data_IF_588280808569
#
_entry.id   IF_588280808569
#
_cell.length_a   1.000
_cell.length_b   1.000
_cell.length_c   1.000
_cell.angle_alpha   90.00
_cell.angle_beta   90.00
_cell.angle_gamma   90.00
#
_symmetry.space_group_name_H-M   'P 1'
#
loop_
_entity.id
_entity.type
_entity.pdbx_description
1 polymer ?
#
# COMPACT_ATOMS: atom_id res chain seq x y z
N UNK A 1 -54.89 -3.20 12.15
CA UNK A 1 -54.26 -4.49 11.87
C UNK A 1 -52.44 -4.83 11.92
N UNK A 2 -52.21 -5.76 13.22
CA UNK A 2 -51.20 -5.30 13.59
C UNK A 2 -49.52 -5.46 12.56
N UNK A 3 -48.88 -4.24 12.19
CA UNK A 3 -47.49 -4.18 11.45
C UNK A 3 -46.85 -4.66 12.55
N UNK A 4 -46.46 -6.15 12.61
CA UNK A 4 -45.14 -6.42 13.30
C UNK A 4 -44.59 -6.42 12.45
N UNK A 5 -43.01 -5.77 12.57
CA UNK A 5 -41.85 -5.21 12.02
C UNK A 5 -41.37 -6.74 11.59
N UNK A 6 -41.06 -6.80 9.90
CA UNK A 6 -40.38 -7.77 9.20
C UNK A 6 -38.90 -7.90 10.18
N UNK A 7 -38.85 -9.79 10.50
CA UNK A 7 -37.84 -10.34 11.00
C UNK A 7 -36.10 -9.88 11.10
N UNK A 8 -35.87 -9.36 9.54
CA UNK A 8 -35.00 -9.17 8.65
C UNK A 8 -34.58 -7.70 9.46
N UNK A 9 -35.91 -6.69 9.30
CA UNK A 9 -35.84 -5.16 9.79
C UNK A 9 -35.63 -5.27 11.30
N UNK A 10 -36.09 -5.55 12.24
CA UNK A 10 -35.93 -5.74 13.12
C UNK A 10 -34.38 -6.04 13.35
N UNK A 11 -33.82 -7.41 13.24
CA UNK A 11 -32.22 -7.66 13.36
C UNK A 11 -31.19 -6.42 13.30
N UNK A 12 -31.67 -5.92 11.66
CA UNK A 12 -30.90 -4.47 11.03
C UNK A 12 -30.80 -3.36 11.91
N UNK A 13 -31.90 -3.56 12.91
CA UNK A 13 -32.16 -2.08 13.74
C UNK A 13 -31.80 -2.29 14.95
N UNK A 14 -31.60 -3.28 15.41
CA UNK A 14 -30.74 -4.03 16.79
C UNK A 14 -29.36 -3.66 16.61
N UNK A 15 -28.89 -4.39 15.34
CA UNK A 15 -27.42 -3.82 15.09
C UNK A 15 -27.11 -3.09 15.02
N UNK A 16 -27.64 -1.87 14.34
CA UNK A 16 -27.29 -0.53 14.09
C UNK A 16 -27.46 -0.06 15.46
N UNK A 17 -28.47 0.25 15.97
CA UNK A 17 -28.40 0.63 17.54
C UNK A 17 -26.95 0.51 18.62
N UNK A 18 -26.68 -0.86 18.70
CA UNK A 18 -25.33 -1.57 18.87
C UNK A 18 -23.95 -0.71 18.51
N UNK A 19 -24.20 -0.82 16.94
CA UNK A 19 -22.91 -0.70 16.26
C UNK A 19 -22.78 0.96 16.46
N UNK A 20 -23.76 2.18 16.24
CA UNK A 20 -24.13 3.13 16.63
C UNK A 20 -22.99 3.83 17.84
N UNK A 21 -23.82 3.13 19.13
CA UNK A 21 -23.71 3.78 20.40
C UNK A 21 -22.11 3.04 20.75
N UNK A 22 -21.33 1.89 20.32
CA UNK A 22 -20.45 0.82 20.39
C UNK A 22 -19.32 2.38 20.07
N UNK A 23 -19.80 2.69 18.08
CA UNK A 23 -18.64 3.54 17.77
C UNK A 23 -18.82 4.89 18.59
N UNK A 24 -19.90 5.21 19.21
CA UNK A 24 -19.80 6.79 19.62
C UNK A 24 -19.34 7.05 20.72
N UNK A 25 -19.00 5.73 21.40
CA UNK A 25 -18.20 5.44 22.82
C UNK A 25 -17.05 4.97 22.66
N UNK A 26 -16.75 4.47 21.42
CA UNK A 26 -15.37 4.00 20.92
C UNK A 26 -14.38 5.10 20.69
N UNK A 27 -15.21 6.39 19.99
CA UNK A 27 -14.50 7.48 19.12
C UNK A 27 -14.58 8.50 20.05
N UNK A 28 -15.03 8.17 21.10
CA UNK A 28 -15.00 9.35 22.12
C UNK A 28 -15.97 10.49 21.72
N UNK A 29 -16.82 10.49 21.21
CA UNK A 29 -18.37 11.25 20.46
C UNK A 29 -18.59 11.57 22.05
N UNK A 30 -19.18 10.56 22.80
CA UNK A 30 -19.51 10.56 24.09
C UNK A 30 -18.22 9.83 25.05
N UNK A 31 -17.68 10.84 26.20
CA UNK A 31 -16.89 10.97 26.70
C UNK A 31 -17.30 10.24 27.99
N UNK A 32 -16.20 9.37 28.51
CA UNK A 32 -16.59 8.67 30.05
C UNK A 32 -17.31 9.57 31.47
N UNK A 33 -18.06 9.24 31.77
CA UNK A 33 -18.36 9.84 32.66
C UNK A 33 -20.07 10.58 32.12
N UNK A 34 -20.49 10.74 30.80
CA UNK A 34 -21.27 10.88 30.29
C UNK A 34 -22.65 9.94 30.13
N UNK A 35 -23.71 10.16 29.92
CA UNK A 35 -24.99 9.15 29.97
C UNK A 35 -25.69 8.78 28.74
N UNK A 36 -25.76 7.93 28.12
CA UNK A 36 -26.60 7.23 27.12
C UNK A 36 -28.14 7.86 27.27
N UNK A 37 -29.02 8.19 26.18
CA UNK A 37 -30.00 8.36 25.96
C UNK A 37 -30.87 7.22 26.99
N UNK A 38 -32.17 7.84 27.69
CA UNK A 38 -33.10 6.92 28.30
C UNK A 38 -33.16 5.52 26.98
N UNK A 39 -33.88 4.81 27.93
CA UNK A 39 -34.21 3.28 26.73
C UNK A 39 -35.64 3.65 26.49
N UNK A 40 -36.35 4.59 26.64
CA UNK A 40 -37.19 5.46 26.12
C UNK A 40 -36.67 5.91 24.48
N UNK A 41 -36.25 7.20 24.77
CA UNK A 41 -35.86 7.64 24.00
C UNK A 41 -34.59 6.55 22.74
N UNK A 42 -33.97 6.20 23.44
CA UNK A 42 -33.72 4.68 22.45
C UNK A 42 -34.35 4.18 21.80
N UNK A 43 -35.81 3.41 22.56
CA UNK A 43 -36.75 2.69 21.25
C UNK A 43 -37.26 3.49 20.71
N UNK A 44 -37.42 4.84 20.84
CA UNK A 44 -38.31 5.44 20.34
C UNK A 44 -37.32 6.14 18.57
N UNK A 45 -36.07 6.38 18.94
CA UNK A 45 -34.81 6.58 18.18
C UNK A 45 -34.60 5.44 17.14
N UNK A 46 -34.62 4.35 17.82
CA UNK A 46 -34.54 2.93 16.80
C UNK A 46 -35.21 2.05 15.93
N UNK A 47 -36.80 2.72 16.49
CA UNK A 47 -37.83 1.80 16.75
C UNK A 47 -38.02 0.66 17.29
N UNK A 48 -37.54 0.21 18.64
CA UNK A 48 -37.28 -0.74 18.91
C UNK A 48 -38.21 -1.23 20.43
N UNK A 49 -38.26 -2.29 20.60
CA UNK A 49 -38.99 -2.30 22.09
C UNK A 49 -38.29 -1.90 23.16
N UNK A 50 -38.88 -1.95 23.98
CA UNK A 50 -37.93 -1.29 25.84
C UNK A 50 -36.52 -2.67 25.58
N UNK A 51 -37.57 -3.94 26.13
CA UNK A 51 -36.93 -5.31 25.76
C UNK A 51 -35.70 -5.25 25.16
N UNK A 52 -35.30 -5.13 23.54
CA UNK A 52 -34.58 -5.14 23.09
C UNK A 52 -33.43 -3.69 22.89
N UNK A 53 -33.73 -2.89 23.34
CA UNK A 53 -33.07 -1.44 24.01
C UNK A 53 -32.08 -2.56 25.07
N UNK A 54 -32.81 -3.04 25.98
CA UNK A 54 -32.21 -3.85 27.25
C UNK A 54 -31.24 -4.96 26.94
N UNK A 55 -31.62 -5.46 25.96
CA UNK A 55 -30.65 -6.34 25.31
C UNK A 55 -29.35 -5.65 24.91
N UNK A 56 -29.60 -4.46 24.33
CA UNK A 56 -28.68 -3.85 23.48
C UNK A 56 -27.68 -3.61 24.23
N UNK A 57 -28.04 -2.54 25.37
CA UNK A 57 -27.19 -1.69 26.56
C UNK A 57 -26.56 -3.33 27.58
N UNK A 58 -26.93 -4.32 27.58
CA UNK A 58 -26.64 -5.51 28.22
C UNK A 58 -24.90 -6.00 27.52
N UNK A 59 -25.59 -6.07 26.24
CA UNK A 59 -23.87 -5.86 25.37
C UNK A 59 -22.74 -5.00 25.57
N UNK A 60 -23.20 -3.62 25.66
CA UNK A 60 -22.19 -2.76 26.04
C UNK A 60 -21.84 -2.84 27.41
N UNK A 61 -22.67 -3.01 28.15
CA UNK A 61 -22.41 -3.56 29.40
C UNK A 61 -21.48 -4.50 29.48
N UNK A 62 -21.51 -5.51 29.33
CA UNK A 62 -20.50 -6.80 29.13
C UNK A 62 -18.95 -6.73 28.37
N UNK A 63 -19.36 -5.51 27.67
CA UNK A 63 -18.15 -5.39 26.74
C UNK A 63 -17.68 -4.26 27.84
N UNK A 64 -17.71 -3.95 28.86
CA UNK A 64 -16.79 -3.22 29.87
C UNK A 64 -17.14 -1.51 29.68
N UNK A 65 -18.56 -0.89 28.29
CA UNK A 65 -18.55 0.42 27.78
C UNK A 65 -19.21 1.26 28.56
N UNK A 66 -20.19 0.47 29.56
CA UNK A 66 -21.15 1.26 29.82
C UNK A 66 -21.64 0.70 30.98
N UNK A 67 -22.33 0.87 32.15
CA UNK A 67 -22.44 0.71 33.77
C UNK A 67 -24.22 1.03 33.65
N UNK A 68 -24.42 0.63 34.80
CA UNK A 68 -25.99 0.76 34.81
C UNK A 68 -25.97 1.34 36.53
N UNK A 69 -26.68 2.87 36.22
CA UNK A 69 -26.84 3.17 37.28
C UNK A 69 -28.15 2.99 37.89
N UNK A 70 -28.86 2.85 38.99
CA UNK A 70 -29.91 2.67 39.71
C UNK A 70 -30.84 3.92 39.87
N UNK A 71 -31.70 3.53 38.91
CA UNK A 71 -32.90 5.48 39.25
C UNK A 71 -32.00 6.64 38.25
N UNK A 72 -30.85 6.25 37.91
CA UNK A 72 -30.24 7.73 36.92
C UNK A 72 -29.88 6.76 35.29
N UNK A 73 -29.58 6.00 34.67
CA UNK A 73 -28.97 5.26 33.43
C UNK A 73 -28.70 4.38 33.24
N UNK A 74 -27.70 4.49 31.98
CA UNK A 74 -26.26 3.78 31.50
C UNK A 74 -25.43 5.26 31.52
N UNK A 75 -24.85 5.45 32.54
CA UNK A 75 -23.65 5.71 32.79
C UNK A 75 -22.24 5.30 31.51
N UNK A 76 -21.80 5.92 30.75
CA UNK A 76 -20.47 5.51 30.10
C UNK A 76 -19.02 5.32 30.70
N UNK A 77 -18.83 4.02 31.09
CA UNK A 77 -17.45 3.95 31.61
C UNK A 77 -16.28 4.02 31.10
N UNK A 78 -15.03 4.68 31.50
CA UNK A 78 -14.07 4.24 30.49
C UNK A 78 -13.47 2.62 31.07
N UNK A 79 -13.27 2.18 30.04
CA UNK A 79 -12.79 0.59 29.97
C UNK A 79 -11.11 0.58 30.72
N UNK A 80 -11.07 -0.22 31.87
CA UNK A 80 -10.22 -0.53 32.66
C UNK A 80 -9.35 -1.15 31.80
N UNK A 81 -8.30 -1.49 32.07
CA UNK A 81 -7.12 -1.97 31.53
C UNK A 81 -7.56 -3.63 31.37
N UNK A 82 -8.42 -4.11 31.91
CA UNK A 82 -9.23 -5.39 31.85
C UNK A 82 -10.13 -5.69 30.49
N UNK A 83 -10.32 -4.43 30.61
CA UNK A 83 -11.57 -4.87 29.23
C UNK A 83 -11.46 -3.74 28.46
N UNK A 84 -10.39 -3.69 28.04
CA UNK A 84 -9.81 -2.58 26.84
C UNK A 84 -9.97 -3.74 25.62
N UNK A 85 -10.41 -3.42 24.25
CA UNK A 85 -10.46 -4.01 23.06
C UNK A 85 -9.20 -4.34 22.43
N UNK A 86 -8.83 -5.54 21.85
CA UNK A 86 -7.12 -5.87 21.19
C UNK A 86 -7.56 -5.57 20.10
N UNK A 87 -6.65 -5.00 18.86
CA UNK A 87 -7.39 -4.60 17.54
C UNK A 87 -5.76 -5.28 16.91
N UNK A 88 -5.85 -6.29 16.25
CA UNK A 88 -4.69 -7.30 15.50
C UNK A 88 -4.39 -6.43 14.27
N UNK A 89 -3.45 -5.83 13.94
CA UNK A 89 -2.86 -5.18 12.63
C UNK A 89 -1.91 -6.35 11.58
N UNK A 90 -2.05 -6.82 10.88
CA UNK A 90 -1.28 -7.47 9.98
C UNK A 90 -0.18 -6.62 9.45
N UNK A 91 0.60 -6.47 9.76
CA UNK A 91 1.60 -5.24 8.31
C UNK A 91 2.87 -5.93 7.65
N UNK A 92 3.02 -5.55 6.73
CA UNK A 92 4.50 -5.78 5.98
C UNK A 92 5.17 -5.08 6.90
N UNK A 93 6.25 -5.97 6.80
CA UNK A 93 8.23 -5.87 8.28
C UNK A 93 8.19 -4.35 7.44
N UNK A 94 8.01 -4.01 6.19
CA UNK A 94 8.59 -2.33 5.55
C UNK A 94 7.65 -1.29 6.00
N UNK A 95 6.29 -1.56 6.16
CA UNK A 95 5.59 -0.24 6.32
C UNK A 95 5.62 0.17 7.83
N UNK A 96 6.52 0.40 8.94
CA UNK A 96 6.86 1.14 10.05
C UNK A 96 7.90 2.19 9.67
N UNK A 97 9.20 1.38 8.90
CA UNK A 97 9.56 2.56 8.43
C UNK A 97 9.23 3.19 7.15
N UNK A 98 8.23 2.99 6.42
CA UNK A 98 7.37 4.20 5.62
C UNK A 98 6.51 4.94 6.22
N UNK A 99 6.18 4.57 7.41
CA UNK A 99 5.32 5.52 7.70
C UNK A 99 5.44 6.26 8.99
N UNK A 100 5.97 5.62 9.93
CA UNK A 100 6.27 6.05 11.17
C UNK A 100 5.31 5.48 12.14
N UNK A 101 4.95 3.97 11.51
CA UNK A 101 3.59 3.13 12.13
C UNK A 101 3.54 3.32 13.71
N UNK A 102 4.85 2.83 13.95
CA UNK A 102 4.57 2.43 15.89
C UNK A 102 4.12 4.08 16.65
N UNK A 103 4.74 5.27 15.99
CA UNK A 103 4.53 6.78 16.40
C UNK A 103 2.67 6.83 15.99
N UNK A 104 2.82 6.14 14.80
CA UNK A 104 0.97 6.20 14.73
C UNK A 104 0.21 5.78 15.56
N UNK A 105 0.57 4.32 16.27
CA UNK A 105 0.00 3.34 16.64
C UNK A 105 -0.43 4.34 18.18
N UNK A 106 0.89 4.72 18.71
CA UNK A 106 1.04 5.31 20.12
C UNK A 106 -0.10 6.67 20.01
N UNK A 107 0.04 7.18 19.31
CA UNK A 107 -0.83 7.94 19.14
C UNK A 107 -2.26 7.86 19.02
N UNK A 108 -2.77 7.31 18.63
CA UNK A 108 -3.86 6.74 18.25
C UNK A 108 -4.40 5.87 19.69
N UNK A 109 -3.47 4.66 20.38
CA UNK A 109 -3.96 4.79 21.80
C UNK A 109 -3.79 5.77 22.89
N UNK A 110 -3.13 6.51 22.74
CA UNK A 110 -3.63 7.64 23.95
C UNK A 110 -4.84 8.60 23.16
N UNK A 111 -5.22 8.60 22.31
CA UNK A 111 -6.86 9.28 21.92
C UNK A 111 -8.15 8.11 22.10
N UNK A 112 -7.87 6.81 21.89
CA UNK A 112 -8.09 5.69 22.13
C UNK A 112 -7.61 4.74 23.17
N UNK A 113 -8.03 5.33 24.97
CA UNK A 113 -7.08 4.57 25.56
C UNK A 113 -7.88 2.99 26.01
N UNK A 114 -9.32 2.72 25.23
CA UNK A 114 -9.90 1.71 25.73
C UNK A 114 -9.33 0.70 24.47
N UNK A 115 -8.75 1.08 23.20
CA UNK A 115 -8.13 0.24 22.03
C UNK A 115 -6.41 -0.21 22.69
N UNK A 116 -6.26 -1.40 22.96
CA UNK A 116 -5.33 -1.80 23.00
C UNK A 116 -4.73 -2.18 21.07
N UNK A 117 -3.66 -1.47 20.48
CA UNK A 117 -3.31 -2.26 19.33
C UNK A 117 -1.52 -3.17 19.24
N UNK A 118 -2.06 -4.15 19.05
CA UNK A 118 -0.97 -5.61 18.41
C UNK A 118 -0.88 -5.39 16.98
N UNK A 119 0.68 -5.31 16.89
CA UNK A 119 1.04 -5.59 15.14
C UNK A 119 1.30 -7.36 14.65
N UNK A 120 1.15 -7.56 13.90
CA UNK A 120 1.69 -8.95 13.48
C UNK A 120 2.36 -8.81 11.72
N UNK A 121 3.49 -9.31 11.96
CA UNK A 121 4.23 -9.40 10.79
C UNK A 121 3.57 -10.46 9.63
N UNK A 122 3.38 -9.62 8.43
CA UNK A 122 2.92 -10.80 7.46
C UNK A 122 3.87 -10.83 6.47
N UNK A 123 3.39 -11.94 5.69
CA UNK A 123 4.83 -12.17 4.60
C UNK A 123 4.40 -11.55 2.98
N UNK A 124 5.62 -11.60 2.69
CA UNK A 124 5.48 -10.89 1.07
C UNK A 124 4.88 -11.56 0.16
N UNK A 125 5.21 -13.32 0.64
CA UNK A 125 5.42 -14.24 -0.73
C UNK A 125 3.84 -14.95 -0.70
N UNK A 126 3.54 -15.66 -1.50
CA UNK A 126 1.99 -16.70 -1.38
C UNK A 126 1.12 -16.08 -0.48
N UNK A 127 0.75 -15.06 -0.41
CA UNK A 127 -0.07 -13.49 0.55
C UNK A 127 -1.17 -14.69 1.12
N UNK A 128 -2.56 -14.81 0.01
CA UNK A 128 -3.82 -14.89 -0.20
C UNK A 128 -3.83 -16.22 0.76
N UNK A 129 -2.99 -17.24 0.85
CA UNK A 129 -2.69 -18.71 1.09
C UNK A 129 -1.96 -18.42 2.58
N UNK A 130 -1.15 -17.54 2.97
CA UNK A 130 -0.55 -17.00 4.51
C UNK A 130 -1.43 -16.41 5.07
N UNK A 131 -2.36 -15.58 4.74
CA UNK A 131 -3.54 -15.12 5.62
C UNK A 131 -4.62 -15.32 5.36
N UNK A 132 -4.75 -16.55 5.00
CA UNK A 132 -6.47 -16.82 4.75
C UNK A 132 -6.73 -17.39 5.94
N UNK A 133 -6.24 -18.44 6.32
CA UNK A 133 -6.30 -18.53 8.06
C UNK A 133 -6.63 -17.76 9.17
N UNK A 134 -5.64 -16.79 8.92
CA UNK A 134 -5.73 -15.22 10.20
C UNK A 134 -6.93 -14.49 9.90
N UNK A 135 -7.67 -14.44 8.33
CA UNK A 135 -8.41 -13.47 7.79
C UNK A 135 -10.24 -14.56 8.18
N UNK A 136 -10.16 -15.49 7.98
CA UNK A 136 -11.01 -16.59 8.12
C UNK A 136 -11.20 -17.10 9.67
N UNK A 137 -10.54 -16.67 10.45
CA UNK A 137 -11.06 -16.91 11.50
C UNK A 137 -11.17 -15.78 12.58
N UNK A 138 -10.87 -14.71 12.01
CA UNK A 138 -11.06 -13.35 12.79
C UNK A 138 -9.90 -12.76 13.85
N UNK A 139 -8.82 -13.88 13.83
CA UNK A 139 -7.30 -13.46 14.56
C UNK A 139 -7.26 -11.97 14.19
N UNK A 140 -7.10 -11.46 12.90
CA UNK A 140 -6.33 -10.39 12.22
C UNK A 140 -7.72 -9.56 12.35
N UNK A 141 -7.41 -8.43 12.79
CA UNK A 141 -8.73 -7.88 12.55
C UNK A 141 -8.47 -6.44 11.24
N UNK A 142 -7.16 -6.01 11.03
CA UNK A 142 -6.95 -4.88 10.00
C UNK A 142 -5.78 -5.61 9.14
N UNK A 143 -5.18 -5.60 7.93
CA UNK A 143 -4.26 -6.06 7.62
C UNK A 143 -3.69 -4.85 6.77
N UNK A 144 -2.37 -4.77 6.33
CA UNK A 144 -2.06 -4.01 4.73
C UNK A 144 -1.87 -4.42 3.72
N UNK A 145 -2.42 -4.04 2.97
CA UNK A 145 -2.94 -4.88 1.55
C UNK A 145 -1.82 -3.80 0.38
N UNK A 146 -1.07 -4.25 -0.04
CA UNK A 146 -0.45 -3.61 -1.80
C UNK A 146 -1.61 -3.99 -2.68
N UNK A 147 -1.01 -3.05 -3.82
CA UNK A 147 -1.92 -3.23 -5.08
C UNK A 147 -1.72 -4.57 -5.58
N UNK A 148 -0.76 -4.89 -5.20
CA UNK A 148 -0.23 -6.21 -6.17
C UNK A 148 -0.71 -7.79 -5.25
N UNK A 149 -0.92 -7.61 -3.93
CA UNK A 149 -1.60 -8.86 -3.20
C UNK A 149 -3.09 -8.53 -3.06
N UNK A 150 -3.63 -7.53 -3.46
CA UNK A 150 -5.00 -7.13 -3.77
C UNK A 150 -5.29 -7.33 -5.08
N UNK A 151 -4.28 -7.63 -5.95
CA UNK A 151 -4.85 -8.34 -7.18
C UNK A 151 -4.71 -9.94 -7.20
N UNK A 152 -3.95 -10.11 -6.58
CA UNK A 152 -3.71 -12.20 -6.14
C UNK A 152 -4.90 -12.03 -5.48
N UNK A 153 -5.33 -11.63 -4.92
CA UNK A 153 -6.65 -12.20 -4.13
C UNK A 153 -7.84 -11.37 -4.60
N UNK A 154 -7.72 -10.70 -5.86
CA UNK A 154 -9.17 -10.68 -6.54
C UNK A 154 -9.04 -11.44 -7.79
N UNK A 155 -7.57 -12.27 -7.96
CA UNK A 155 -7.89 -13.72 -9.40
C UNK A 155 -8.44 -14.48 -8.34
N UNK A 156 -8.05 -15.03 -6.86
CA UNK A 156 -8.40 -16.06 -6.49
C UNK A 156 -10.40 -15.66 -6.01
N UNK A 157 -10.90 -14.57 -6.17
CA UNK A 157 -12.09 -14.57 -5.58
C UNK A 157 -12.02 -14.40 -4.01
N UNK A 158 -11.31 -13.97 -3.77
CA UNK A 158 -10.80 -13.65 -1.91
C UNK A 158 -10.99 -12.17 -1.39
N UNK A 159 -11.98 -11.47 -2.08
CA UNK A 159 -12.23 -10.22 -1.68
C UNK A 159 -13.29 -10.23 -0.80
N UNK A 160 -14.08 -10.58 -1.02
CA UNK A 160 -15.04 -11.18 0.32
C UNK A 160 -14.94 -11.50 1.82
N UNK A 161 -13.35 -11.55 1.93
CA UNK A 161 -13.14 -11.44 3.22
C UNK A 161 -12.79 -9.83 4.02
N UNK A 162 -12.81 -9.23 2.95
CA UNK A 162 -12.95 -7.60 3.40
C UNK A 162 -13.53 -6.83 3.86
N UNK A 163 -14.06 -6.16 4.71
CA UNK A 163 -15.32 -5.49 5.38
C UNK A 163 -15.18 -4.40 3.76
N UNK A 164 -16.40 -3.69 3.25
CA UNK A 164 -16.24 -2.47 2.09
C UNK A 164 -15.98 -1.45 3.15
N UNK A 165 -15.28 -0.24 2.26
CA UNK A 165 -15.17 0.73 3.04
C UNK A 165 -15.66 1.99 1.71
N UNK A 166 -15.95 3.03 2.14
CA UNK A 166 -16.77 3.90 1.32
C UNK A 166 -15.11 4.91 1.07
N UNK A 167 -14.90 5.31 -0.36
CA UNK A 167 -13.65 6.32 -0.78
C UNK A 167 -13.79 7.35 0.00
N UNK A 168 -12.26 7.45 0.46
CA UNK A 168 -12.03 8.65 1.45
C UNK A 168 -12.35 10.02 0.28
N UNK A 169 -12.72 10.92 0.34
CA UNK A 169 -12.66 12.26 -0.58
C UNK A 169 -11.17 13.05 -0.43
N UNK A 170 -10.65 13.09 0.66
CA UNK A 170 -9.74 13.92 0.76
C UNK A 170 -8.01 13.21 -0.16
N UNK A 171 -8.52 11.66 -0.48
CA UNK A 171 -7.21 11.25 -1.20
C UNK A 171 -7.19 11.89 -2.48
N UNK A 172 -6.08 11.42 -3.48
CA UNK A 172 -5.92 11.54 -4.64
C UNK A 172 -6.66 10.51 -5.30
N UNK A 173 -7.48 11.25 -6.02
CA UNK A 173 -8.87 10.97 -7.17
C UNK A 173 -8.48 9.74 -7.95
N UNK A 174 -6.99 9.06 -8.54
CA UNK A 174 -6.81 7.27 -8.91
C UNK A 174 -6.54 6.52 -7.69
N UNK A 175 -6.51 7.24 -6.35
CA UNK A 175 -5.85 6.06 -5.43
C UNK A 175 -6.89 4.95 -5.36
N UNK A 176 -8.29 5.76 -5.16
CA UNK A 176 -9.73 4.61 -4.59
C UNK A 176 -9.67 3.38 -5.71
N UNK A 177 -9.59 3.47 -6.71
CA UNK A 177 -9.71 2.84 -7.63
C UNK A 177 -8.98 1.91 -7.89
N UNK A 178 -7.93 1.88 -7.30
CA UNK A 178 -6.61 0.55 -7.00
C UNK A 178 -7.32 -0.29 -6.30
N UNK A 179 -7.81 -0.58 -5.05
CA UNK A 179 -8.36 -1.43 -4.05
C UNK A 179 -10.06 -1.74 -4.68
N UNK A 180 -10.67 -1.16 -5.73
CA UNK A 180 -12.26 -1.54 -6.09
C UNK A 180 -12.40 -2.46 -6.87
N UNK A 181 -13.36 -3.51 -6.68
CA UNK A 181 -13.78 -5.05 -7.46
C UNK A 181 -14.89 -4.34 -7.38
N UNK A 182 -15.76 -4.79 -8.34
CA UNK A 182 -17.52 -4.86 -8.48
C UNK A 182 -18.02 -3.77 -7.71
N UNK A 183 -17.76 -2.36 -7.95
CA UNK A 183 -18.13 -1.54 -7.10
C UNK A 183 -18.11 -1.12 -5.08
N UNK A 184 -16.81 -2.18 -5.06
CA UNK A 184 -16.62 -2.31 -3.33
C UNK A 184 -15.15 -2.16 -3.37
N UNK A 185 -14.68 -1.51 -2.31
CA UNK A 185 -13.59 -1.22 -2.11
C UNK A 185 -13.07 -1.69 -0.86
N UNK A 186 -12.11 -2.56 -1.19
CA UNK A 186 -11.93 -3.42 -0.15
C UNK A 186 -10.62 -2.96 0.62
N UNK A 187 -9.94 -2.03 0.57
CA UNK A 187 -8.94 -0.84 1.41
C UNK A 187 -8.77 0.14 1.08
N UNK A 188 -8.26 1.01 2.35
CA UNK A 188 -8.50 2.39 2.26
C UNK A 188 -6.85 2.93 1.76
N UNK A 189 -6.80 3.10 0.72
CA UNK A 189 -5.19 3.42 0.38
C UNK A 189 -4.67 4.57 1.36
N UNK A 190 -3.27 3.93 1.99
CA UNK A 190 -2.71 4.85 2.95
C UNK A 190 -1.49 5.55 2.07
N UNK A 191 -0.88 4.95 1.59
CA UNK A 191 0.23 5.20 0.99
C UNK A 191 0.31 5.20 -0.55
N UNK A 192 1.33 5.58 -1.45
CA UNK A 192 1.44 5.56 -2.97
C UNK A 192 2.82 5.90 -3.42
N UNK A 193 3.59 5.02 -4.29
CA UNK A 193 4.54 5.28 -4.58
C UNK A 193 4.61 5.24 -6.11
N UNK A 194 4.98 5.84 -7.55
CA UNK A 194 5.37 5.50 -8.75
C UNK A 194 7.22 5.23 -9.04
N UNK A 195 7.50 4.15 -9.41
CA UNK A 195 8.48 3.82 -9.66
C UNK A 195 9.26 5.18 -10.43
N UNK A 196 10.51 5.39 -10.09
CA UNK A 196 11.45 6.61 -10.31
C UNK A 196 12.87 6.47 -10.68
N UNK A 197 13.39 7.79 -11.21
CA UNK A 197 14.59 7.51 -11.24
C UNK A 197 15.55 8.43 -10.29
N UNK A 198 16.04 7.83 -9.59
CA UNK A 198 17.17 8.82 -8.15
C UNK A 198 18.50 8.95 -9.05
N UNK A 199 19.02 9.81 -8.75
CA UNK A 199 20.56 10.38 -9.24
C UNK A 199 21.24 10.88 -8.57
N UNK A 200 22.98 10.57 -8.75
CA UNK A 200 23.30 11.38 -7.84
C UNK A 200 24.01 12.72 -8.65
N UNK A 201 23.04 13.47 -7.83
CA UNK A 201 23.09 15.20 -8.67
C UNK A 201 24.79 15.61 -8.43
N UNK A 202 25.41 15.62 -7.22
CA UNK A 202 26.72 15.87 -6.96
C UNK A 202 27.83 15.66 -8.21
N UNK A 203 27.56 13.96 -8.35
CA UNK A 203 28.35 13.74 -9.54
C UNK A 203 28.37 13.92 -10.74
N UNK A 204 27.05 14.29 -10.85
CA UNK A 204 26.44 14.92 -12.12
C UNK A 204 27.18 16.52 -12.88
N UNK A 205 26.90 17.31 -11.68
CA UNK A 205 27.71 18.43 -11.61
C UNK A 205 28.82 18.34 -11.65
N UNK A 206 29.99 17.43 -10.99
CA UNK A 206 31.38 17.16 -11.05
C UNK A 206 31.76 16.73 -12.38
N UNK A 207 30.82 15.86 -12.95
CA UNK A 207 31.19 15.57 -14.52
C UNK A 207 30.57 16.26 -15.37
N UNK A 208 29.76 17.30 -15.01
CA UNK A 208 29.13 18.45 -16.02
C UNK A 208 28.40 17.72 -16.72
N UNK A 209 27.45 16.66 -16.44
CA UNK A 209 26.46 15.82 -17.25
C UNK A 209 25.12 16.48 -17.11
N UNK A 210 24.42 16.69 -18.17
CA UNK A 210 22.92 17.46 -17.87
C UNK A 210 22.09 16.14 -17.02
N UNK A 211 21.53 16.73 -15.60
CA UNK A 211 20.56 15.72 -14.90
C UNK A 211 19.05 15.26 -15.95
N UNK A 212 19.02 13.99 -15.15
CA UNK A 212 17.88 13.70 -15.69
C UNK A 212 16.65 14.23 -15.92
N UNK A 213 15.81 14.33 -16.81
CA UNK A 213 14.69 14.79 -16.69
C UNK A 213 13.48 14.14 -17.70
N UNK A 214 12.05 14.71 -18.42
CA UNK A 214 11.37 14.12 -18.89
C UNK A 214 11.85 14.09 -20.32
N UNK A 215 12.99 14.56 -21.00
CA UNK A 215 12.96 14.35 -22.32
C UNK A 215 13.84 13.38 -22.76
N UNK A 216 14.56 12.18 -21.21
CA UNK A 216 15.68 11.52 -21.12
C UNK A 216 14.90 9.95 -21.84
N UNK A 217 15.83 9.47 -22.68
CA UNK A 217 15.28 8.03 -23.48
C UNK A 217 16.01 7.37 -22.65
N UNK A 218 15.91 5.95 -22.45
CA UNK A 218 16.62 5.13 -22.38
C UNK A 218 17.81 5.05 -23.19
N UNK A 219 17.82 5.52 -23.95
CA UNK A 219 19.73 4.86 -25.09
C UNK A 219 20.12 6.31 -24.58
N UNK A 220 19.45 7.58 -23.72
CA UNK A 220 20.21 8.72 -23.30
C UNK A 220 20.54 8.05 -21.92
N UNK A 221 19.79 7.72 -21.34
CA UNK A 221 20.41 6.91 -19.98
C UNK A 221 21.48 5.98 -19.76
N UNK A 222 21.50 5.58 -21.23
CA UNK A 222 22.37 4.34 -21.51
C UNK A 222 24.28 5.20 -22.09
N UNK A 223 23.81 5.86 -22.79
CA UNK A 223 24.78 6.64 -22.83
C UNK A 223 25.86 7.02 -21.90
N UNK A 224 24.85 8.11 -21.18
CA UNK A 224 25.54 8.80 -19.86
C UNK A 224 25.73 7.85 -18.74
N UNK A 225 25.45 6.40 -19.22
CA UNK A 225 25.65 5.05 -18.02
C UNK A 225 26.98 4.71 -18.34
N UNK A 226 27.52 3.81 -19.49
CA UNK A 226 28.82 3.98 -20.21
C UNK A 226 29.27 4.91 -19.98
N UNK A 227 29.32 6.55 -19.68
CA UNK A 227 30.53 7.34 -19.79
C UNK A 227 30.80 7.37 -18.57
N UNK A 228 29.66 7.47 -17.34
CA UNK A 228 30.25 7.09 -15.91
C UNK A 228 30.97 6.29 -15.25
N UNK A 229 30.80 4.63 -16.17
CA UNK A 229 31.46 3.85 -16.11
C UNK A 229 33.29 4.02 -16.36
N UNK A 230 33.10 4.78 -17.65
CA UNK A 230 34.57 4.91 -18.41
C UNK A 230 35.30 5.79 -17.41
N UNK A 231 34.43 7.04 -17.46
CA UNK A 231 35.51 8.06 -16.43
C UNK A 231 35.71 8.20 -14.46
N UNK A 232 34.44 7.06 -14.26
CA UNK A 232 34.75 6.88 -12.60
C UNK A 232 35.11 5.66 -12.34
N UNK A 233 34.54 4.63 -13.58
CA UNK A 233 34.99 3.02 -13.01
C UNK A 233 33.56 2.18 -12.19
N UNK A 234 32.54 3.33 -11.65
CA UNK A 234 31.17 2.78 -11.04
C UNK A 234 30.30 2.47 -12.37
N UNK A 235 29.38 1.72 -11.81
CA UNK A 235 28.30 1.69 -12.74
C UNK A 235 27.25 2.97 -12.75
N UNK A 236 26.97 3.43 -14.25
CA UNK A 236 26.44 4.10 -14.56
C UNK A 236 24.44 4.44 -13.86
N UNK A 237 23.84 3.14 -14.12
CA UNK A 237 22.66 2.72 -13.74
C UNK A 237 22.62 1.40 -13.02
N UNK A 238 21.71 1.33 -11.84
CA UNK A 238 21.30 -0.25 -11.57
C UNK A 238 19.75 -0.16 -11.52
N UNK A 239 19.41 -1.17 -11.78
CA UNK A 239 17.78 -1.56 -11.31
C UNK A 239 18.07 -3.40 -10.73
N UNK A 240 17.51 -3.61 -9.45
CA UNK A 240 17.06 -4.99 -9.32
C UNK A 240 16.16 -5.74 -10.55
N UNK A 241 16.73 -5.84 -11.47
CA UNK A 241 16.40 -6.83 -12.74
C UNK A 241 15.02 -7.89 -12.80
N UNK A 242 15.32 -8.63 -11.40
CA UNK A 242 14.12 -9.63 -11.43
C UNK A 242 12.87 -9.00 -10.30
N UNK A 243 12.88 -7.56 -10.32
CA UNK A 243 11.99 -6.96 -9.21
C UNK A 243 10.83 -6.94 -10.34
N UNK A 244 9.10 -7.42 -9.70
CA UNK A 244 8.37 -7.58 -10.06
C UNK A 244 8.01 -5.95 -10.22
N UNK A 245 8.46 -4.92 -10.16
CA UNK A 245 8.38 -3.85 -9.87
C UNK A 245 8.80 -2.80 -11.15
N UNK A 246 9.96 -3.50 -11.34
CA UNK A 246 11.02 -2.49 -12.34
C UNK A 246 10.44 -3.15 -13.79
N UNK A 247 10.36 -4.70 -13.91
CA UNK A 247 10.63 -5.06 -15.18
C UNK A 247 9.06 -4.52 -16.62
N UNK A 248 8.06 -5.01 -15.56
CA UNK A 248 6.77 -4.34 -15.88
C UNK A 248 6.88 -3.06 -16.38
N UNK A 249 7.47 -2.15 -16.06
CA UNK A 249 7.78 -0.50 -16.71
C UNK A 249 7.47 -0.75 -18.02
N UNK A 250 8.56 -1.88 -18.74
CA UNK A 250 9.40 -1.74 -19.97
C UNK A 250 8.01 -2.27 -20.94
N UNK A 251 7.46 -3.79 -20.58
CA UNK A 251 5.91 -3.65 -21.02
C UNK A 251 4.97 -2.27 -21.05
N UNK A 252 4.97 -1.84 -19.86
CA UNK A 252 3.47 -0.87 -19.99
C UNK A 252 4.05 0.45 -21.19
N UNK A 253 5.21 1.21 -21.17
CA UNK A 253 6.31 1.95 -21.98
C UNK A 253 5.92 1.32 -23.50
N UNK A 254 5.99 0.03 -23.60
CA UNK A 254 5.95 -0.56 -24.66
C UNK A 254 4.42 -0.66 -25.43
N UNK A 255 3.55 -0.36 -24.38
CA UNK A 255 2.01 -0.51 -24.70
C UNK A 255 1.42 -2.07 -24.94
N UNK A 256 1.98 -2.96 -23.86
CA UNK A 256 2.16 -4.55 -24.41
C UNK A 256 1.22 -4.73 -23.70
N UNK A 257 0.67 -5.33 -24.34
CA UNK A 257 -0.62 -6.66 -23.36
C UNK A 257 -0.52 -8.07 -23.71
N UNK A 258 -0.81 -8.87 -22.28
CA UNK A 258 -0.48 -10.54 -22.79
C UNK A 258 -2.24 -11.08 -23.59
N UNK A 259 -1.53 -11.65 -24.77
CA UNK A 259 -3.52 -12.34 -25.09
C UNK A 259 -3.48 -13.06 -24.27
N UNK A 260 -4.38 -13.30 -23.96
CA UNK A 260 -5.83 -14.30 -23.21
C UNK A 260 -6.13 -15.55 -24.29
N UNK A 261 -6.13 -16.84 -23.39
CA UNK A 261 -6.12 -17.99 -24.35
C UNK A 261 -7.14 -18.74 -23.03
N UNK A 262 -7.52 -19.79 -23.23
CA UNK A 262 -8.81 -20.91 -22.57
C UNK A 262 -7.67 -21.23 -21.95
N UNK A 263 -6.08 -21.02 -21.71
CA UNK A 263 -5.80 -22.26 -20.31
C UNK A 263 -4.58 -20.97 -19.90
N UNK A 264 -4.83 -19.80 -19.77
CA UNK A 264 -4.12 -18.97 -19.66
C UNK A 264 -3.40 -17.46 -20.46
N UNK A 265 -2.19 -17.15 -20.52
CA UNK A 265 -1.73 -16.21 -21.22
C UNK A 265 -0.59 -16.59 -22.22
N UNK A 266 -0.81 -16.00 -23.75
CA UNK A 266 1.10 -16.41 -24.04
C UNK A 266 1.51 -15.78 -23.87
N UNK A 267 3.15 -16.27 -24.27
CA UNK A 267 4.31 -15.84 -23.80
C UNK A 267 5.25 -16.00 -25.43
N UNK A 268 4.87 -16.27 -26.25
CA UNK A 268 5.10 -16.06 -27.64
C UNK A 268 5.10 -14.34 -28.61
N UNK A 269 4.53 -13.78 -27.89
CA UNK A 269 4.67 -12.55 -28.91
C UNK A 269 5.98 -11.92 -28.82
N UNK A 270 6.77 -11.34 -29.65
CA UNK A 270 8.31 -10.76 -29.94
C UNK A 270 8.14 -9.54 -29.54
N UNK A 271 6.88 -8.82 -29.26
CA UNK A 271 6.48 -7.49 -28.51
C UNK A 271 6.89 -7.76 -27.06
N UNK A 272 7.01 -8.79 -26.17
CA UNK A 272 6.99 -9.14 -25.01
C UNK A 272 8.55 -9.31 -25.04
N UNK A 273 9.33 -10.11 -26.05
CA UNK A 273 10.93 -10.45 -25.38
C UNK A 273 11.50 -9.34 -25.59
N UNK A 274 11.25 -8.31 -27.05
CA UNK A 274 11.72 -6.71 -27.39
C UNK A 274 11.66 -6.06 -26.00
N UNK A 275 10.70 -6.32 -25.48
CA UNK A 275 10.61 -5.24 -24.17
C UNK A 275 11.66 -5.65 -23.35
N UNK A 276 11.33 -6.98 -22.34
CA UNK A 276 12.24 -7.76 -21.57
C UNK A 276 13.93 -7.79 -22.37
N UNK A 277 14.21 -7.66 -23.38
CA UNK A 277 15.65 -7.96 -23.73
C UNK A 277 16.02 -6.28 -23.85
N UNK A 278 15.47 -4.91 -24.15
CA UNK A 278 15.64 -3.74 -23.78
C UNK A 278 16.06 -3.59 -22.29
N UNK A 279 15.42 -3.90 -21.32
CA UNK A 279 15.75 -3.96 -19.88
C UNK A 279 17.19 -4.60 -19.79
N UNK A 280 16.85 -5.79 -19.98
CA UNK A 280 18.72 -6.64 -19.87
C UNK A 280 19.38 -5.95 -20.30
N UNK A 281 19.50 -5.92 -21.63
CA UNK A 281 20.86 -5.14 -21.99
C UNK A 281 20.90 -3.66 -21.65
N UNK A 282 19.69 -2.60 -21.16
CA UNK A 282 20.06 -1.89 -20.45
C UNK A 282 21.46 -1.85 -19.04
N UNK A 283 21.22 -2.74 -18.40
CA UNK A 283 21.39 -3.47 -17.34
C UNK A 283 23.41 -3.77 -17.38
N UNK A 284 23.37 -4.38 -18.56
CA UNK A 284 24.60 -4.99 -19.31
C UNK A 284 25.51 -3.91 -19.89
N UNK A 285 25.07 -3.43 -20.68
CA UNK A 285 25.70 -2.48 -21.81
C UNK A 285 26.79 -1.89 -21.20
N UNK A 286 26.81 -0.92 -20.05
CA UNK A 286 27.45 -0.70 -19.29
C UNK A 286 28.70 -1.32 -18.66
N UNK A 287 28.96 -2.72 -19.45
CA UNK A 287 30.27 -3.64 -19.04
C UNK A 287 29.88 -4.30 -17.57
N UNK A 288 30.54 -5.12 -17.60
CA UNK A 288 30.29 -5.96 -16.29
C UNK A 288 30.15 -5.27 -15.21
N UNK A 289 28.86 -5.41 -14.69
CA UNK A 289 28.00 -5.40 -13.16
C UNK A 289 28.70 -6.35 -12.70
N UNK A 290 29.86 -6.12 -11.58
CA UNK A 290 30.95 -7.17 -10.95
C UNK A 290 28.91 -8.30 -10.38
N UNK A 291 29.44 -8.96 -10.52
CA UNK A 291 28.49 -10.29 -10.00
C UNK A 291 27.56 -10.74 -9.02
N UNK A 292 26.87 -9.04 -8.48
CA UNK A 292 25.84 -8.78 -7.14
C UNK A 292 24.94 -9.31 -7.65
N UNK A 293 25.12 -10.55 -6.71
CA UNK A 293 23.93 -11.43 -6.29
C UNK A 293 22.62 -10.45 -5.60
N UNK A 294 22.03 -9.27 -6.41
CA UNK A 294 21.13 -8.70 -5.44
C UNK A 294 19.85 -10.24 -4.71
N UNK A 295 19.43 -9.88 -3.58
CA UNK A 295 18.46 -10.22 -3.05
C UNK A 295 17.22 -9.43 -3.29
N UNK A 296 17.21 -8.35 -3.31
CA UNK A 296 15.88 -7.41 -3.63
C UNK A 296 15.83 -5.89 -3.83
N UNK A 297 15.31 -5.14 -4.37
CA UNK A 297 14.97 -4.00 -4.36
C UNK A 297 15.92 -3.02 -3.63
N UNK A 298 15.90 -3.35 -2.53
CA UNK A 298 17.09 -2.47 -1.72
C UNK A 298 18.25 -2.54 -1.95
N UNK A 299 18.94 -3.87 -2.50
CA UNK A 299 20.48 -3.40 -2.99
C UNK A 299 20.74 -2.44 -3.63
N UNK A 300 19.70 -1.81 -4.74
CA UNK A 300 19.99 -0.96 -5.49
C UNK A 300 19.95 0.35 -4.36
N UNK A 301 19.51 0.89 -3.70
CA UNK A 301 19.55 2.10 -2.93
C UNK A 301 21.12 1.88 -1.91
N UNK A 302 21.31 0.82 -1.51
CA UNK A 302 22.25 0.57 -0.89
C UNK A 302 23.54 0.74 -1.78
N UNK A 303 23.42 -0.03 -2.75
CA UNK A 303 24.76 0.40 -4.23
C UNK A 303 24.83 1.82 -4.25
N UNK A 304 23.83 2.39 -4.43
CA UNK A 304 23.68 4.05 -4.86
C UNK A 304 24.04 4.77 -3.67
N UNK A 305 23.98 4.48 -2.39
CA UNK A 305 24.40 5.08 -1.30
C UNK A 305 25.64 4.66 -1.03
N UNK A 306 26.41 3.70 -0.96
CA UNK A 306 27.50 3.37 -0.99
C UNK A 306 28.54 4.00 -2.44
N UNK A 307 27.78 4.77 -3.41
CA UNK A 307 28.72 5.25 -4.54
C UNK A 307 28.99 4.53 -5.70
N UNK A 308 28.53 3.04 -5.49
CA UNK A 308 28.68 2.54 -6.61
C UNK A 308 27.78 2.16 -7.36
N UNK A 309 26.81 2.77 -7.61
CA UNK A 309 26.09 3.22 -9.13
C UNK A 309 25.79 4.90 -8.87
N UNK A 310 25.38 5.19 -9.96
CA UNK A 310 25.27 7.12 -10.04
C UNK A 310 24.00 7.15 -10.62
N UNK A 311 22.93 6.07 -10.77
CA UNK A 311 21.54 6.19 -11.43
C UNK A 311 20.66 4.92 -10.76
N UNK A 312 19.70 5.04 -9.89
CA UNK A 312 18.95 3.73 -10.11
C UNK A 312 17.68 4.04 -10.12
N UNK A 313 16.80 2.80 -10.29
CA UNK A 313 15.03 2.73 -10.26
C UNK A 313 14.93 2.47 -8.55
N UNK A 314 13.83 3.13 -8.84
CA UNK A 314 13.34 3.47 -6.76
C UNK A 314 12.08 3.66 -6.83
N UNK A 315 11.76 3.80 -5.79
CA UNK A 315 10.79 4.29 -5.63
C UNK A 315 10.58 5.33 -4.10
N UNK A 316 9.44 6.03 -3.95
CA UNK A 316 9.21 6.94 -2.55
C UNK A 316 9.51 6.11 -1.45
N UNK A 317 8.92 4.92 -1.51
CA UNK A 317 9.21 3.69 -0.19
C UNK A 317 11.23 3.48 -0.01
N UNK A 318 11.53 3.35 -0.95
CA UNK A 318 13.27 3.22 -1.21
C UNK A 318 13.63 4.21 -0.74
N UNK A 319 13.79 5.44 -0.69
CA UNK A 319 14.29 6.83 -0.29
C UNK A 319 14.87 6.85 1.08
N UNK A 320 14.06 6.10 2.13
CA UNK A 320 14.49 5.63 3.20
C UNK A 320 15.95 5.30 3.61
N UNK A 321 16.40 4.30 2.69
CA UNK A 321 17.82 4.44 2.77
C UNK A 321 18.66 5.05 2.36
N UNK A 322 18.26 6.22 1.68
CA UNK A 322 19.05 7.58 1.24
C UNK A 322 18.78 8.82 2.13
N UNK A 323 18.43 8.37 3.62
CA UNK A 323 18.28 9.92 4.24
C UNK A 323 19.36 10.40 4.71
N UNK A 324 20.50 9.54 5.30
CA UNK A 324 21.87 10.27 5.36
C UNK A 324 23.29 10.16 4.67
N UNK A 325 22.83 10.52 3.62
CA UNK A 325 23.88 10.52 2.39
C UNK A 325 24.94 11.55 2.29
N UNK A 326 26.38 11.96 2.39
CA UNK A 326 27.40 12.59 2.36
C UNK A 326 27.48 13.42 0.95
N UNK A 327 26.26 13.14 0.40
CA UNK A 327 26.46 14.15 -1.17
C UNK A 327 24.62 14.15 -1.61
N UNK A 328 24.54 14.78 -2.06
CA UNK A 328 23.32 15.29 -2.60
C UNK A 328 22.70 14.83 -3.80
N UNK A 329 21.41 13.79 -3.77
CA UNK A 329 20.60 13.50 -4.71
C UNK A 329 19.12 13.97 -5.06
N UNK A 330 18.93 13.65 -6.30
CA UNK A 330 17.53 14.08 -6.45
C UNK A 330 16.58 13.31 -7.43
N UNK A 331 15.68 13.41 -7.91
CA UNK A 331 15.16 13.15 -8.73
C UNK A 331 14.47 13.43 -10.07
N UNK A 332 14.23 12.22 -10.94
CA UNK A 332 13.67 12.18 -12.06
C UNK A 332 12.72 11.23 -12.99
N UNK A 333 11.93 11.37 -13.76
CA UNK A 333 10.91 10.71 -14.49
C UNK A 333 11.50 9.33 -14.79
N UNK A 334 10.94 7.91 -15.04
CA UNK A 334 11.84 7.25 -15.94
C UNK A 334 11.78 7.65 -17.34
N UNK A 335 13.34 7.60 -17.50
CA UNK A 335 13.21 7.95 -19.24
C UNK A 335 12.17 7.10 -19.84
N UNK A 336 11.91 6.52 -20.89
CA UNK A 336 11.71 6.14 -22.16
C UNK A 336 11.45 6.28 -23.52
N UNK A 337 10.92 5.47 -24.45
CA UNK A 337 11.51 5.38 -26.05
C UNK A 337 10.02 6.37 -26.66
N UNK A 338 8.82 5.28 -26.69
CA UNK A 338 7.79 5.87 -27.18
C UNK A 338 6.84 6.29 -25.84
N UNK A 339 6.40 5.86 -25.33
CA UNK A 339 5.36 6.16 -24.12
C UNK A 339 5.85 5.94 -22.55
N UNK A 340 5.53 7.41 -22.33
CA UNK A 340 6.08 7.90 -21.24
C UNK A 340 5.03 7.23 -20.21
N UNK A 341 5.41 6.13 -19.18
CA UNK A 341 4.90 5.48 -18.70
C UNK A 341 5.51 4.78 -17.42
N UNK A 342 5.10 4.90 -15.86
CA UNK A 342 5.59 4.52 -14.59
C UNK A 342 4.66 3.18 -13.88
N UNK A 343 4.99 2.51 -13.25
CA UNK A 343 3.91 1.88 -12.35
C UNK A 343 3.91 2.07 -11.31
N UNK A 344 2.63 2.43 -10.68
CA UNK A 344 1.96 2.89 -9.29
C UNK A 344 1.64 1.95 -8.45
N UNK A 345 2.55 1.97 -7.41
CA UNK A 345 2.34 0.95 -6.53
C UNK A 345 1.83 1.94 -5.33
N UNK A 346 0.22 0.98 -4.87
CA UNK A 346 -0.45 1.47 -3.73
C UNK A 346 -0.42 0.65 -2.24
N UNK A 347 -0.47 0.87 -1.50
CA UNK A 347 -0.73 0.31 0.17
C UNK A 347 -1.68 0.76 0.63
N UNK A 348 -2.34 -0.19 1.07
CA UNK A 348 -4.12 0.15 1.75
C UNK A 348 -4.12 -0.82 2.80
N UNK A 349 -5.06 -0.19 3.46
CA UNK A 349 -5.30 -0.97 4.97
C UNK A 349 -6.99 -1.50 4.60
N UNK A 350 -7.02 -2.79 4.89
CA UNK A 350 -8.58 -3.41 4.58
C UNK A 350 -8.64 -4.07 5.89
N UNK A 351 -9.82 -3.51 6.47
CA UNK A 351 -10.47 -4.16 8.06
C UNK A 351 -11.15 -5.94 7.63
N UNK A 352 -10.75 -6.82 8.32
CA UNK A 352 -10.92 -7.97 8.14
C UNK A 352 -12.91 -8.15 8.72
N UNK A 353 -13.34 -9.11 7.23
CA UNK A 353 -15.15 -8.66 7.65
C UNK A 353 -15.02 -9.86 8.65
N UNK A 354 -14.52 -10.94 9.29
CA UNK A 354 -14.41 -11.66 9.84
C UNK A 354 -14.07 -11.43 11.52
N UNK A 355 -13.60 -10.26 11.65
CA UNK A 355 -13.01 -9.81 12.86
C UNK A 355 -14.47 -9.64 13.82
N UNK A 356 -14.42 -9.39 15.20
CA UNK A 356 -14.93 -9.01 16.04
C UNK A 356 -15.02 -8.08 16.91
N UNK A 357 -13.90 -7.04 16.35
CA UNK A 357 -13.54 -5.86 16.50
C UNK A 357 -13.95 -4.80 15.35
N UNK A 358 -15.15 -5.04 15.07
CA UNK A 358 -14.76 -4.38 13.53
C UNK A 358 -14.87 -2.84 13.58
N UNK A 359 -15.50 -1.93 14.52
CA UNK A 359 -15.80 -1.01 14.78
C UNK A 359 -14.19 -0.27 15.07
N UNK A 360 -13.55 -1.19 16.67
CA UNK A 360 -12.19 -0.52 16.61
C UNK A 360 -11.36 -0.67 15.53
N UNK A 361 -11.26 -1.80 14.61
CA UNK A 361 -10.64 -2.05 13.59
C UNK A 361 -10.90 -0.68 12.49
N UNK A 362 -12.03 -0.24 12.27
CA UNK A 362 -12.15 0.47 11.68
C UNK A 362 -11.72 2.13 11.77
N UNK A 363 -12.13 1.96 13.05
CA UNK A 363 -11.87 3.50 13.71
C UNK A 363 -10.18 3.79 13.77
N UNK A 364 -8.67 2.55 13.64
CA UNK A 364 -7.83 2.68 13.75
C UNK A 364 -7.66 3.13 12.26
N UNK A 365 -8.46 2.09 10.97
CA UNK A 365 -8.23 2.46 9.89
C UNK A 365 -8.08 4.03 9.35
N UNK A 366 -9.28 4.40 9.81
CA UNK A 366 -10.14 6.17 9.62
C UNK A 366 -8.75 7.12 10.37
N UNK A 367 -8.01 6.11 11.28
CA UNK A 367 -7.22 6.93 12.09
C UNK A 367 -5.95 7.03 11.24
N UNK A 368 -5.48 6.01 10.60
CA UNK A 368 -4.24 6.17 10.00
C UNK A 368 -4.25 6.80 8.68
N UNK A 369 -5.31 6.87 8.42
CA UNK A 369 -5.84 7.07 6.68
C UNK A 369 -5.97 8.78 6.99
N UNK A 370 -6.13 8.93 8.38
CA UNK A 370 -6.64 10.67 8.66
C UNK A 370 -5.75 11.56 8.20
N UNK A 371 -6.01 12.73 7.37
CA UNK A 371 -4.94 13.95 6.67
C UNK A 371 -3.66 13.98 8.20
N UNK A 372 -4.21 13.99 9.78
CA UNK A 372 -3.33 14.59 10.88
C UNK A 372 -2.38 13.17 10.71
N UNK A 373 -2.83 12.03 10.41
CA UNK A 373 -1.64 10.70 10.59
C UNK A 373 -0.94 10.65 9.62
N UNK A 374 -1.44 11.37 7.92
CA UNK A 374 -1.00 11.18 6.88
C UNK A 374 0.04 12.53 6.76
N UNK A 375 -0.15 13.74 7.40
CA UNK A 375 0.74 14.82 7.71
C UNK A 375 2.07 14.20 8.34
N UNK A 376 1.66 13.41 9.66
CA UNK A 376 3.16 13.06 10.46
C UNK A 376 3.79 11.54 9.71
N UNK A 377 3.26 11.06 8.50
CA UNK A 377 4.01 9.93 7.40
C UNK A 377 4.97 11.39 6.62
N UNK A 378 4.34 12.29 6.26
CA UNK A 378 4.62 13.05 5.12
C UNK A 378 5.74 13.80 6.14
N UNK A 379 6.03 14.11 7.24
CA UNK A 379 7.32 15.05 7.62
C UNK A 379 8.05 13.87 8.60
N UNK A 380 7.99 12.28 8.80
CA UNK A 380 9.19 11.71 9.35
C UNK A 380 9.27 10.55 8.33
N UNK A 381 8.97 10.69 7.23
CA UNK A 381 9.93 9.97 6.27
C UNK A 381 9.39 10.75 4.44
N UNK A 382 9.84 9.52 3.62
CA UNK A 382 9.98 10.12 2.23
C UNK A 382 8.98 9.77 1.41
N UNK A 383 8.12 8.79 2.01
CA UNK A 383 6.97 8.46 1.64
C UNK A 383 5.71 9.61 1.36
N UNK A 384 5.06 9.02 -0.27
CA UNK A 384 4.14 9.79 -0.05
C UNK A 384 2.90 9.26 0.64
N UNK A 385 2.05 10.13 1.01
CA UNK A 385 1.16 9.98 2.04
C UNK A 385 -0.79 9.37 0.66
N UNK A 386 -1.56 8.89 1.34
CA UNK A 386 -2.72 8.56 -0.23
C UNK A 386 -3.44 10.31 0.48
N UNK A 387 -3.60 11.08 1.04
CA UNK A 387 -3.87 12.40 1.04
C UNK A 387 -3.18 12.92 0.61
N UNK A 388 -4.25 13.79 -0.43
CA UNK A 388 -3.68 14.61 -1.18
C UNK A 388 -3.08 15.86 -0.43
N UNK A 389 -4.01 16.70 0.41
CA UNK A 389 -3.38 18.02 1.67
C UNK A 389 -2.00 17.75 2.46
N UNK A 390 -2.36 16.24 3.19
CA UNK A 390 -0.98 16.13 3.43
C UNK A 390 0.03 16.00 2.49
N UNK A 391 0.25 15.05 1.70
CA UNK A 391 1.26 14.95 0.87
C UNK A 391 1.90 16.19 0.18
N UNK A 392 0.98 17.30 -0.16
CA UNK A 392 1.07 18.47 -0.99
C UNK A 392 1.70 19.61 0.32
N UNK A 393 1.83 18.64 1.61
CA UNK A 393 1.82 20.34 2.73
C UNK A 393 3.20 20.85 2.57
N UNK A 394 3.39 22.01 3.01
CA UNK A 394 4.36 23.21 2.27
C UNK A 394 4.64 23.36 4.08
N UNK A 395 6.08 23.47 4.21
CA UNK A 395 6.73 24.15 5.73
C UNK A 395 7.84 23.70 5.96
N UNK A 396 8.24 23.66 7.06
CA UNK A 396 9.70 23.06 7.85
C UNK A 396 9.91 21.82 7.25
N UNK A 397 10.53 21.16 6.31
CA UNK A 397 11.56 19.72 6.58
C UNK A 397 12.42 19.22 8.26
N UNK A 398 12.18 18.38 7.95
CA UNK A 398 12.88 17.43 9.05
C UNK A 398 13.79 17.07 8.34
N UNK A 399 13.85 16.15 7.13
CA UNK A 399 14.66 15.27 6.70
C UNK A 399 15.23 15.96 5.45
N UNK A 400 16.40 15.72 4.68
CA UNK A 400 16.95 15.82 3.30
C UNK A 400 15.70 15.58 2.27
N UNK A 401 15.03 16.50 1.69
CA UNK A 401 14.33 16.31 0.66
C UNK A 401 14.75 16.32 -0.66
N UNK A 402 14.73 16.01 -1.65
CA UNK A 402 15.37 15.77 -2.98
C UNK A 402 14.20 17.45 -3.40
N UNK A 403 15.44 18.19 -4.35
CA UNK A 403 14.64 19.73 -5.41
C UNK A 403 13.38 19.34 -5.38
N UNK A 404 13.37 17.89 -6.43
CA UNK A 404 12.17 17.43 -6.91
C UNK A 404 11.25 16.51 -6.17
N UNK A 405 11.79 16.13 -5.14
CA UNK A 405 10.60 15.58 -4.55
C UNK A 405 9.19 15.45 -4.63
N UNK A 406 8.68 16.52 -4.96
CA UNK A 406 7.23 16.79 -5.31
C UNK A 406 6.63 16.55 -6.78
N UNK A 407 7.84 16.13 -7.69
CA UNK A 407 7.59 15.02 -9.05
C UNK A 407 6.27 14.53 -9.23
N UNK A 408 6.34 13.86 -8.19
CA UNK A 408 5.12 12.62 -8.43
C UNK A 408 3.78 13.42 -9.10
N UNK A 409 3.41 14.60 -8.74
CA UNK A 409 2.32 15.69 -9.20
C UNK A 409 2.68 15.51 -10.75
N UNK A 410 3.18 15.61 -11.16
CA UNK A 410 3.31 16.20 -12.73
C UNK A 410 3.38 14.86 -13.54
N UNK A 411 3.99 13.76 -12.78
CA UNK A 411 4.16 12.61 -13.76
C UNK A 411 2.52 12.08 -13.61
N UNK A 412 1.82 12.25 -12.82
CA UNK A 412 0.23 11.63 -12.50
C UNK A 412 -0.31 11.09 -13.76
N UNK A 413 0.59 11.75 -15.35
CA UNK A 413 -0.99 11.18 -16.02
C UNK A 413 0.30 9.92 -16.75
N UNK A 414 1.03 9.61 -16.22
CA UNK A 414 2.25 8.53 -16.49
C UNK A 414 1.67 7.28 -15.88
N UNK A 415 0.89 7.60 -14.58
CA UNK A 415 0.98 6.29 -13.96
C UNK A 415 0.28 5.04 -14.90
N UNK A 416 0.35 3.92 -14.41
CA UNK A 416 -0.13 2.86 -14.77
C UNK A 416 0.31 1.48 -13.63
N UNK A 417 -1.09 0.65 -14.33
CA UNK A 417 -0.88 -0.82 -13.23
C UNK A 417 -0.50 -2.01 -14.20
N UNK A 418 -0.11 -3.20 -13.13
CA UNK A 418 -0.51 -4.87 -13.43
C UNK A 418 -1.90 -5.04 -14.29
N UNK A 419 -3.02 -4.75 -14.09
CA UNK A 419 -4.03 -4.69 -14.78
C UNK A 419 -3.91 -4.30 -16.37
N UNK A 420 -3.13 -3.42 -16.42
CA UNK A 420 -3.43 -2.78 -17.88
C UNK A 420 -2.49 -3.92 -18.77
N UNK A 421 -1.74 -4.93 -18.47
CA UNK A 421 -0.58 -6.16 -19.20
C UNK A 421 -1.89 -7.20 -19.33
N UNK A 422 -3.27 -7.08 -19.13
CA UNK A 422 -4.18 -7.90 -19.16
C UNK A 422 -3.27 -9.90 -18.81
N UNK A 423 -2.82 -9.72 -17.83
CA UNK A 423 -2.32 -10.92 -17.22
C UNK A 423 -2.40 -10.94 -15.59
N UNK A 424 -2.79 -11.93 -15.10
CA UNK A 424 -2.76 -12.29 -13.85
C UNK A 424 -1.54 -12.39 -12.89
N UNK A 425 -1.76 -11.88 -12.05
CA UNK A 425 -0.47 -11.81 -10.76
C UNK A 425 0.55 -12.71 -10.97
N UNK A 426 -0.50 -13.98 -10.42
CA UNK A 426 -0.16 -15.67 -10.69
C UNK A 426 0.77 -15.88 -12.26
N UNK A 427 0.02 -15.10 -12.81
CA UNK A 427 1.18 -15.78 -14.69
C UNK A 427 2.20 -15.00 -14.97
N UNK A 428 2.03 -13.55 -13.65
CA UNK A 428 3.11 -12.87 -14.25
C UNK A 428 4.62 -13.04 -13.30
N UNK A 429 4.00 -13.57 -12.10
CA UNK A 429 5.15 -14.29 -11.24
C UNK A 429 5.90 -15.47 -11.68
N UNK A 430 4.98 -16.32 -12.57
CA UNK A 430 5.32 -17.18 -13.14
C UNK A 430 6.60 -16.82 -14.01
N UNK A 431 6.15 -15.58 -14.67
CA UNK A 431 7.03 -15.20 -16.15
C UNK A 431 7.96 -15.20 -15.41
N UNK A 432 7.95 -14.07 -14.40
CA UNK A 432 9.64 -13.70 -13.23
C UNK A 432 10.34 -14.62 -13.18
N UNK A 433 9.39 -15.90 -12.69
CA UNK A 433 10.51 -17.01 -11.88
C UNK A 433 11.33 -17.57 -12.90
N UNK A 434 10.40 -17.32 -14.13
CA UNK A 434 11.65 -18.20 -15.36
C UNK A 434 12.63 -17.10 -16.16
N UNK A 435 12.57 -16.26 -15.67
CA UNK A 435 13.34 -15.41 -16.80
C UNK A 435 15.07 -15.17 -16.11
N UNK A 436 15.20 -15.54 -14.83
CA UNK A 436 16.61 -15.80 -13.88
C UNK A 436 18.14 -16.27 -15.03
N UNK A 437 17.25 -17.23 -15.72
CA UNK A 437 18.67 -17.30 -16.95
C UNK A 437 18.87 -16.68 -17.93
N UNK A 438 17.48 -16.11 -18.44
CA UNK A 438 17.47 -14.99 -19.42
C UNK A 438 18.13 -13.76 -18.94
N UNK A 439 17.97 -13.45 -17.60
CA UNK A 439 18.48 -12.12 -16.99
C UNK A 439 20.09 -12.15 -17.22
N UNK A 440 20.44 -13.34 -17.19
CA UNK A 440 21.60 -14.11 -16.84
C UNK A 440 22.84 -13.85 -17.86
N UNK A 441 21.59 -13.53 -19.21
CA UNK A 441 22.33 -14.10 -20.86
C UNK A 441 22.79 -15.31 -20.87
N UNK A 442 22.27 -16.50 -19.91
CA UNK A 442 22.88 -17.62 -19.90
C UNK A 442 21.89 -19.05 -20.76
N UNK A 443 20.37 -17.59 -21.60
CA UNK A 443 19.45 -18.36 -22.15
C UNK A 443 18.63 -17.48 -22.97
N UNK A 444 17.96 -18.37 -24.15
CA UNK A 444 17.42 -17.45 -25.22
C UNK A 444 15.80 -16.84 -25.06
N UNK A 445 15.32 -16.57 -25.38
CA UNK A 445 13.52 -16.70 -25.16
C UNK A 445 13.12 -17.62 -25.50
N UNK A 446 13.49 -18.43 -26.91
CA UNK A 446 12.80 -19.87 -26.67
C UNK A 446 12.34 -20.86 -26.21
N UNK A 447 13.87 -21.07 -25.39
CA UNK A 447 13.56 -21.75 -24.37
C UNK A 447 12.75 -21.54 -23.13
N UNK A 448 12.77 -20.29 -22.85
CA UNK A 448 11.75 -19.74 -21.38
C UNK A 448 10.56 -20.20 -22.11
N UNK A 449 10.03 -19.57 -23.09
CA UNK A 449 8.60 -19.82 -24.11
C UNK A 449 8.51 -21.30 -23.95
N UNK A 450 9.17 -21.99 -24.41
CA UNK A 450 8.81 -23.95 -24.37
C UNK A 450 8.85 -24.51 -23.16
N UNK A 451 8.97 -23.55 -21.61
CA UNK A 451 9.08 -23.75 -20.41
C UNK A 451 7.63 -23.20 -19.76
N UNK A 452 7.40 -21.76 -19.85
CA UNK A 452 5.78 -21.26 -20.13
C UNK A 452 4.95 -22.33 -21.04
N UNK A 453 5.06 -22.98 -21.93
CA UNK A 453 4.19 -23.10 -22.74
C UNK A 453 3.89 -24.56 -22.03
N UNK A 454 4.37 -25.39 -21.09
CA UNK A 454 4.14 -26.71 -20.51
C UNK A 454 3.30 -26.29 -19.50
#
# INVERSE_FOLDING_TARGET
MSNKPDRITFQTRFEEMVGTLRKEILSSIRPAGDYLPSELALADQYLLSKKSVRKALDILVSEGLIEKVPRVGNRIIKPDAEHAVTVRIGCYPSLDSETGLQELLRQFQLQHPHIQVETAALPYTNYPDSVRGYLSSGWLDVMSLNNWNFLEMADRDALDLFEPRPPNPAHYSFLPDVFVRSGKQAAQPMLFSPVILCYNKTLFRRLRLPEPDSSWSWDRLSEVSVRIKEERGISGFYAHIASTNRFPVFLLQNGFKFRRTENGCRFDDPLLWESLETFRDLIHTQGPVPSFLSEGDADAEKLFAQQKTAMIMTTYYGLKYLNDLPFEYDLAPLPYTDRAKTLLLVTGLAVNRASRQKEAAGMLVDFLCSEAAQLSVRRNTLSIPASKSAAEWEGAEALYRPSRYHMYREIVPTFGGYEELNITIEELDRLRSELKLFWSNLEQPESVIQRLGK
#
